data_IF_571365565451
#
_entry.id   IF_571365565451
#
_cell.length_a   1.000
_cell.length_b   1.000
_cell.length_c   1.000
_cell.angle_alpha   90.00
_cell.angle_beta   90.00
_cell.angle_gamma   90.00
#
_symmetry.space_group_name_H-M   'P 1'
#
loop_
_entity.id
_entity.type
_entity.pdbx_description
1 polymer ?
#
# COMPACT_ATOMS: atom_id res chain seq x y z
N UNK A 1 -13.76 6.46 -31.52
CA UNK A 1 -12.49 6.63 -30.87
C UNK A 1 -11.84 4.97 -30.83
N UNK A 2 -10.49 5.15 -31.17
CA UNK A 2 -9.65 3.34 -31.31
C UNK A 2 -9.67 2.93 -29.69
N UNK A 3 -10.01 1.49 -29.84
CA UNK A 3 -10.70 0.55 -29.04
C UNK A 3 -9.08 0.32 -28.11
N UNK A 4 -9.21 -0.10 -27.19
CA UNK A 4 -7.70 -0.06 -26.68
C UNK A 4 -7.18 -1.18 -27.33
N UNK A 5 -5.88 -0.99 -27.12
CA UNK A 5 -4.86 -2.08 -27.99
C UNK A 5 -4.93 -2.73 -26.60
N UNK A 6 -5.01 -4.49 -26.85
CA UNK A 6 -4.66 -5.30 -25.71
C UNK A 6 -3.76 -6.21 -26.56
N UNK A 7 -2.67 -6.35 -26.05
CA UNK A 7 -1.56 -7.29 -26.62
C UNK A 7 -1.24 -8.82 -25.73
N UNK A 8 -1.26 -9.57 -25.89
CA UNK A 8 -1.01 -10.73 -25.00
C UNK A 8 0.18 -11.41 -25.75
N UNK A 9 1.16 -11.36 -25.09
CA UNK A 9 2.24 -12.02 -25.15
C UNK A 9 3.35 -12.95 -24.09
N UNK A 10 3.79 -13.84 -24.56
CA UNK A 10 4.38 -15.25 -23.86
C UNK A 10 5.82 -14.49 -23.35
N UNK A 11 6.33 -14.24 -22.54
CA UNK A 11 7.63 -14.05 -21.96
C UNK A 11 8.71 -15.33 -21.68
N UNK A 12 9.53 -15.91 -22.26
CA UNK A 12 10.21 -16.72 -22.05
C UNK A 12 11.42 -16.25 -20.74
N UNK A 13 10.96 -15.99 -19.56
CA UNK A 13 11.54 -16.09 -18.59
C UNK A 13 11.63 -17.00 -17.21
N UNK A 14 12.39 -17.46 -16.73
CA UNK A 14 12.14 -18.36 -15.61
C UNK A 14 11.27 -17.70 -14.89
N UNK A 15 10.14 -18.44 -13.89
CA UNK A 15 9.25 -17.65 -12.84
C UNK A 15 9.86 -17.28 -12.02
N UNK A 16 9.43 -16.02 -10.87
CA UNK A 16 9.88 -15.90 -10.18
C UNK A 16 10.50 -16.69 -8.93
N UNK A 17 9.32 -17.61 -8.29
CA UNK A 17 9.43 -18.61 -7.41
C UNK A 17 10.44 -19.56 -7.74
N UNK A 18 11.15 -19.86 -9.30
CA UNK A 18 12.24 -20.65 -9.76
C UNK A 18 13.79 -20.09 -10.04
N UNK A 19 13.45 -18.29 -9.56
CA UNK A 19 14.80 -17.65 -9.85
C UNK A 19 15.34 -18.22 -8.61
N UNK A 20 17.06 -18.33 -8.69
CA UNK A 20 17.71 -18.58 -7.36
C UNK A 20 18.14 -17.59 -6.43
N UNK A 21 17.60 -16.33 -6.48
CA UNK A 21 17.28 -15.19 -5.86
C UNK A 21 16.13 -14.16 -5.73
N UNK A 22 15.63 -14.27 -4.64
CA UNK A 22 14.34 -13.49 -4.67
C UNK A 22 14.48 -12.48 -3.68
N UNK A 23 13.88 -11.37 -4.09
CA UNK A 23 14.41 -10.13 -2.61
C UNK A 23 12.46 -9.78 -2.57
N UNK A 24 12.15 -9.86 -1.22
CA UNK A 24 10.55 -9.27 -0.95
C UNK A 24 10.63 -8.30 -0.13
N UNK A 25 10.22 -6.99 0.34
CA UNK A 25 9.98 -6.26 1.26
C UNK A 25 8.53 -5.97 1.72
N UNK A 26 8.01 -5.60 3.04
CA UNK A 26 6.80 -5.00 3.16
C UNK A 26 6.85 -4.03 4.46
N UNK A 27 6.82 -3.21 4.71
CA UNK A 27 6.27 -2.01 5.54
C UNK A 27 4.95 -2.12 5.93
N UNK A 28 5.16 -2.11 7.40
CA UNK A 28 4.05 -2.58 7.82
C UNK A 28 3.31 -1.12 8.79
N UNK A 29 1.98 -1.42 9.21
CA UNK A 29 0.99 -0.55 9.45
C UNK A 29 1.67 0.75 10.49
N UNK A 30 2.57 0.79 10.87
CA UNK A 30 3.42 1.47 11.96
C UNK A 30 4.66 2.22 10.94
N UNK A 31 5.12 2.11 10.55
CA UNK A 31 5.89 2.27 9.24
C UNK A 31 6.11 3.84 8.89
N UNK A 32 6.71 4.58 8.83
CA UNK A 32 6.43 6.21 8.56
C UNK A 32 6.11 5.92 7.03
N UNK A 33 6.62 5.52 6.40
CA UNK A 33 5.55 5.74 4.87
C UNK A 33 4.72 5.03 4.81
N UNK A 34 4.38 4.06 5.68
CA UNK A 34 3.11 3.42 5.31
C UNK A 34 1.95 4.31 6.02
N UNK A 35 2.85 5.09 7.15
CA UNK A 35 1.52 6.38 8.08
C UNK A 35 1.55 7.20 7.01
N UNK A 36 2.20 8.13 6.16
CA UNK A 36 1.91 9.05 5.21
C UNK A 36 1.00 8.57 3.97
N UNK A 37 1.23 7.50 3.71
CA UNK A 37 0.18 7.19 2.83
C UNK A 37 -0.91 6.67 2.96
N UNK A 38 -1.19 6.21 4.29
CA UNK A 38 -2.81 5.91 4.71
C UNK A 38 -2.78 7.16 4.97
N UNK A 39 -2.61 8.31 5.92
CA UNK A 39 -3.11 9.63 5.96
C UNK A 39 -3.20 10.17 4.61
N UNK A 40 -2.51 10.37 3.48
CA UNK A 40 -3.08 11.03 2.12
C UNK A 40 -4.23 10.14 2.03
N UNK A 41 -4.35 8.71 1.96
CA UNK A 41 -5.61 8.05 1.41
C UNK A 41 -7.02 7.90 2.50
N UNK A 42 -6.41 8.80 3.62
CA UNK A 42 -7.55 8.98 4.27
C UNK A 42 -8.55 10.59 4.09
N UNK A 43 -7.05 11.49 3.30
CA UNK A 43 -7.61 12.42 2.69
C UNK A 43 -8.56 12.78 1.94
N UNK A 44 -8.01 11.89 0.81
CA UNK A 44 -8.54 11.61 -0.56
C UNK A 44 -10.18 10.95 -0.11
N UNK A 45 -9.94 10.45 0.52
CA UNK A 45 -11.66 9.32 0.86
C UNK A 45 -12.55 10.26 1.35
N UNK A 46 -12.05 10.91 2.29
CA UNK A 46 -12.96 11.84 3.06
C UNK A 46 -13.59 12.64 2.49
N UNK A 47 -12.95 13.45 1.87
CA UNK A 47 -13.19 14.40 0.50
C UNK A 47 -13.57 13.93 -0.41
N UNK A 48 -13.61 12.97 -1.35
CA UNK A 48 -14.31 11.93 -1.82
C UNK A 48 -16.01 11.85 -1.49
N UNK A 49 -16.33 11.36 -0.10
CA UNK A 49 -17.18 11.05 0.32
C UNK A 49 -18.56 12.44 0.68
N UNK A 50 -17.53 13.43 1.11
CA UNK A 50 -17.70 14.71 1.14
C UNK A 50 -18.57 15.26 0.14
N UNK A 51 -17.81 15.36 -1.12
CA UNK A 51 -18.45 15.88 -2.60
C UNK A 51 -19.48 14.89 -2.99
N UNK A 52 -19.37 13.65 -2.64
CA UNK A 52 -20.47 12.96 -3.38
C UNK A 52 -22.21 12.99 -2.40
N UNK A 53 -21.48 13.08 -1.36
CA UNK A 53 -22.75 13.44 -0.21
C UNK A 53 -23.40 14.59 -0.86
N UNK A 54 -22.33 16.49 -0.77
CA UNK A 54 -23.08 17.73 -1.18
C UNK A 54 -23.45 17.52 -2.45
N UNK A 55 -21.99 16.95 -3.63
CA UNK A 55 -22.73 17.58 -4.51
C UNK A 55 -22.54 16.66 -6.42
N UNK A 56 -23.20 15.13 -5.08
CA UNK A 56 -23.40 14.00 -6.13
C UNK A 56 -22.44 13.51 -7.26
N UNK A 57 -21.36 13.87 -7.35
CA UNK A 57 -19.94 13.43 -7.91
C UNK A 57 -18.99 13.61 -6.97
N UNK A 58 -17.61 12.74 -7.03
CA UNK A 58 -16.35 13.39 -6.89
C UNK A 58 -15.75 14.62 -7.34
N UNK A 59 -15.26 15.80 -7.03
CA UNK A 59 -14.63 16.80 -7.51
C UNK A 59 -13.05 16.50 -7.51
N UNK A 60 -12.53 17.32 -8.43
CA UNK A 60 -11.29 17.47 -8.89
C UNK A 60 -10.38 17.50 -7.05
N UNK A 61 -9.31 16.38 -6.97
CA UNK A 61 -8.33 16.45 -6.10
C UNK A 61 -7.28 15.17 -6.37
N UNK A 62 -5.79 15.44 -5.44
CA UNK A 62 -4.94 15.03 -6.04
C UNK A 62 -4.06 15.13 -4.19
N UNK A 63 -4.30 14.60 -3.16
CA UNK A 63 -3.31 14.61 -1.79
C UNK A 63 -2.36 13.92 -1.88
N UNK A 64 -1.54 13.20 -3.09
CA UNK A 64 -0.68 12.32 -2.80
C UNK A 64 0.32 12.34 -2.27
N UNK A 65 0.97 13.91 -2.00
CA UNK A 65 1.91 14.42 -1.45
C UNK A 65 2.24 14.45 -0.25
N UNK A 66 2.68 13.76 0.51
CA UNK A 66 2.72 13.79 1.88
C UNK A 66 4.06 13.45 2.41
N UNK A 67 4.29 14.24 3.27
CA UNK A 67 5.92 14.36 4.21
C UNK A 67 5.36 13.92 5.66
N UNK A 68 5.82 13.03 6.24
CA UNK A 68 5.52 12.98 7.79
C UNK A 68 7.13 12.94 8.40
N UNK A 69 7.38 13.91 9.02
CA UNK A 69 8.48 14.29 10.08
C UNK A 69 9.02 13.95 10.66
N UNK A 70 9.58 12.68 11.46
CA UNK A 70 9.83 12.61 13.17
C UNK A 70 10.31 12.80 13.85
N UNK A 71 9.51 12.67 15.39
CA UNK A 71 9.40 13.65 16.22
C UNK A 71 10.85 13.08 17.33
N UNK A 72 11.08 13.50 18.44
CA UNK A 72 11.72 13.25 19.36
C UNK A 72 11.03 12.36 20.43
N UNK A 73 11.43 11.35 21.31
CA UNK A 73 11.18 10.36 21.97
C UNK A 73 12.09 10.32 23.06
N UNK A 74 12.32 9.95 24.11
CA UNK A 74 13.07 8.86 25.38
C UNK A 74 12.18 8.29 25.89
N UNK A 75 12.54 7.02 25.79
CA UNK A 75 12.58 5.28 26.04
C UNK A 75 12.54 4.98 26.99
N UNK A 76 12.92 4.38 27.79
CA UNK A 76 13.17 3.01 28.59
C UNK A 76 12.56 2.61 28.85
N UNK A 77 12.91 1.18 29.78
CA UNK A 77 12.52 -0.32 29.96
C UNK A 77 11.10 -0.11 30.77
N UNK A 78 9.97 0.21 30.69
CA UNK A 78 9.18 0.44 31.60
C UNK A 78 8.32 1.61 31.56
N UNK A 79 8.83 2.56 30.51
CA UNK A 79 8.56 3.84 30.31
C UNK A 79 8.82 4.70 29.04
N UNK A 80 8.91 5.95 29.02
CA UNK A 80 9.12 6.88 27.72
C UNK A 80 8.24 8.34 27.69
N UNK A 81 9.00 8.90 27.03
CA UNK A 81 7.99 10.28 26.41
C UNK A 81 8.17 11.05 25.10
N UNK A 82 7.44 11.44 24.92
CA UNK A 82 7.63 11.88 23.56
C UNK A 82 7.51 13.37 23.77
N UNK A 83 8.64 13.51 23.41
CA UNK A 83 9.03 15.42 23.48
C UNK A 83 8.79 15.98 22.69
N UNK A 84 8.91 15.83 21.66
CA UNK A 84 8.56 16.47 19.58
C UNK A 84 7.76 15.86 19.22
N UNK A 85 6.17 16.00 18.97
CA UNK A 85 5.51 15.38 18.41
C UNK A 85 5.96 14.87 17.11
N UNK A 86 5.54 13.84 16.80
CA UNK A 86 5.63 13.56 15.18
C UNK A 86 4.81 14.49 14.00
N UNK A 87 4.96 15.39 13.00
CA UNK A 87 4.64 15.98 12.05
C UNK A 87 4.45 15.70 10.99
N UNK A 88 3.08 15.90 10.55
CA UNK A 88 2.47 15.31 9.48
C UNK A 88 2.08 16.10 8.34
N UNK A 89 2.37 16.38 7.72
CA UNK A 89 2.88 17.32 6.28
C UNK A 89 1.49 16.68 5.00
N UNK A 90 0.19 16.98 4.46
CA UNK A 90 -0.47 16.90 3.43
C UNK A 90 -0.15 18.05 2.92
N UNK A 91 -0.12 17.63 1.10
CA UNK A 91 0.00 18.70 0.34
C UNK A 91 -0.60 17.98 -1.05
N UNK A 92 -0.88 18.89 -1.79
CA UNK A 92 -1.48 18.61 -2.95
C UNK A 92 -2.62 19.92 -3.47
N UNK A 93 -3.55 18.88 -4.25
CA UNK A 93 -4.19 20.05 -4.75
C UNK A 93 -6.07 19.56 -4.25
N UNK A 94 -7.22 20.03 -4.43
CA UNK A 94 -8.49 19.95 -4.49
C UNK A 94 -9.39 21.10 -4.78
N UNK A 95 -10.56 20.82 -4.90
CA UNK A 95 -11.07 21.93 -5.11
C UNK A 95 -12.01 22.64 -3.83
N UNK A 96 -11.37 23.34 -3.19
CA UNK A 96 -11.70 23.81 -1.84
C UNK A 96 -13.05 25.22 -1.38
N UNK A 97 -13.68 25.36 -2.84
CA UNK A 97 -14.22 26.56 -2.75
C UNK A 97 -15.58 25.97 -4.41
N UNK A 98 -16.33 26.31 -4.10
CA UNK A 98 -17.32 25.89 -5.10
C UNK A 98 -18.28 27.75 -5.71
N UNK A 99 -17.84 28.25 -6.57
CA UNK A 99 -18.42 29.27 -7.16
C UNK A 99 -19.93 29.16 -7.32
N UNK A 100 -20.76 29.94 -7.04
CA UNK A 100 -22.16 30.27 -7.30
C UNK A 100 -22.36 31.29 -8.47
N UNK A 101 -23.79 31.90 -8.23
CA UNK A 101 -24.22 32.87 -8.89
C UNK A 101 -23.77 34.10 -8.09
N UNK A 102 -24.79 33.69 -6.83
CA UNK A 102 -24.37 35.13 -5.32
C UNK A 102 -22.98 35.03 -5.05
N UNK A 103 -22.07 34.42 -5.36
CA UNK A 103 -20.34 33.88 -4.24
C UNK A 103 -19.66 32.69 -4.55
N UNK A 104 -19.10 32.54 -3.56
CA UNK A 104 -18.53 30.81 -3.35
C UNK A 104 -19.01 30.37 -1.85
N UNK A 105 -19.08 28.83 -2.00
CA UNK A 105 -19.05 28.13 -0.35
C UNK A 105 -18.10 27.26 -1.03
N UNK A 106 -17.39 27.84 0.33
CA UNK A 106 -15.92 27.12 1.05
C UNK A 106 -16.37 25.72 1.84
N UNK A 107 -15.30 24.71 1.15
CA UNK A 107 -15.39 23.73 1.54
C UNK A 107 -14.40 23.38 2.85
N UNK A 108 -14.97 22.64 3.92
CA UNK A 108 -14.05 22.45 5.16
C UNK A 108 -13.34 21.20 5.52
N UNK A 109 -12.19 21.36 4.19
CA UNK A 109 -11.73 20.25 3.73
C UNK A 109 -10.47 20.09 4.88
N UNK A 110 -10.25 20.98 5.80
CA UNK A 110 -8.94 21.04 6.77
C UNK A 110 -9.62 20.23 7.97
N UNK A 111 -10.28 20.63 8.61
CA UNK A 111 -11.21 19.97 9.54
C UNK A 111 -11.76 18.11 8.97
N UNK A 112 -12.60 18.09 7.85
CA UNK A 112 -12.55 16.77 7.64
C UNK A 112 -11.58 15.67 7.96
N UNK A 113 -10.27 16.01 6.80
CA UNK A 113 -9.06 15.69 6.74
C UNK A 113 -8.37 15.37 8.12
N UNK A 114 -7.98 16.28 8.72
CA UNK A 114 -7.68 16.34 10.27
C UNK A 114 -8.30 15.25 10.77
N UNK A 115 -9.91 15.17 11.27
CA UNK A 115 -9.98 14.15 12.11
C UNK A 115 -9.98 12.87 11.40
N UNK A 116 -10.71 12.69 10.01
CA UNK A 116 -10.09 11.23 9.46
C UNK A 116 -8.88 10.67 9.42
N UNK A 117 -7.42 11.30 9.33
CA UNK A 117 -6.16 11.12 10.17
C UNK A 117 -6.34 10.47 11.22
N UNK A 118 -6.86 11.61 11.90
CA UNK A 118 -6.79 11.10 13.73
C UNK A 118 -7.80 10.47 14.06
N UNK A 119 -8.93 9.77 13.26
CA UNK A 119 -9.63 8.52 13.55
C UNK A 119 -8.59 7.20 13.00
N UNK A 120 -8.12 7.56 11.89
CA UNK A 120 -7.45 6.14 11.17
C UNK A 120 -5.90 5.81 12.46
N UNK A 121 -5.73 7.16 12.84
CA UNK A 121 -4.15 6.79 14.03
C UNK A 121 -4.75 6.58 15.16
N UNK A 122 -5.82 6.78 15.80
CA UNK A 122 -6.87 5.84 16.91
C UNK A 122 -7.17 4.74 16.73
N UNK A 123 -7.59 4.14 15.35
CA UNK A 123 -8.17 2.93 15.40
C UNK A 123 -6.96 1.87 15.03
N UNK A 124 -5.61 2.32 14.96
CA UNK A 124 -4.71 1.29 13.96
C UNK A 124 -3.78 1.69 14.97
N UNK A 125 -3.48 2.35 15.87
CA UNK A 125 -2.68 2.38 17.19
C UNK A 125 -3.19 2.35 18.58
N UNK A 126 -2.04 1.24 19.35
CA UNK A 126 -2.62 1.31 20.98
C UNK A 126 -2.07 2.60 21.51
N UNK A 127 -1.03 2.60 21.47
CA UNK A 127 -0.31 3.87 22.17
C UNK A 127 0.60 5.54 21.35
N UNK A 128 -0.22 5.49 20.15
CA UNK A 128 0.48 7.00 19.44
C UNK A 128 -0.93 7.43 19.74
N UNK A 129 -1.19 8.34 20.73
CA UNK A 129 -2.26 9.81 20.79
C UNK A 129 -2.23 10.63 19.79
N UNK A 130 -3.11 10.63 18.89
CA UNK A 130 -3.03 12.07 17.86
C UNK A 130 -3.38 13.06 18.11
N UNK A 131 -3.84 13.50 19.53
CA UNK A 131 -4.15 14.85 19.86
C UNK A 131 -2.75 15.57 20.43
N UNK A 132 -2.02 14.39 21.30
CA UNK A 132 -0.59 14.67 22.03
C UNK A 132 0.70 14.38 21.37
N UNK A 133 0.85 13.45 20.23
CA UNK A 133 2.13 12.78 19.60
C UNK A 133 2.32 13.02 18.30
N UNK A 134 0.83 14.18 17.86
CA UNK A 134 0.60 14.13 15.93
C UNK A 134 0.48 15.84 15.94
N UNK A 135 1.13 16.24 15.11
CA UNK A 135 0.33 17.57 14.54
C UNK A 135 0.13 17.23 13.22
N UNK A 136 -0.47 17.69 12.65
CA UNK A 136 -1.22 17.41 11.30
C UNK A 136 -1.22 19.40 10.80
N UNK A 137 -0.30 19.27 9.69
CA UNK A 137 -0.74 20.34 8.69
C UNK A 137 -0.85 20.19 7.32
N UNK A 138 -1.80 21.22 6.37
CA UNK A 138 -2.15 21.32 5.20
C UNK A 138 -1.18 22.22 4.32
N UNK A 139 -1.11 21.78 3.40
CA UNK A 139 -0.62 22.91 2.12
C UNK A 139 -1.54 22.45 0.83
N UNK A 140 -2.72 22.70 1.45
CA UNK A 140 -3.70 22.42 -0.19
C UNK A 140 -4.28 23.49 -1.03
N UNK A 141 -3.93 23.46 -2.38
CA UNK A 141 -4.13 24.70 -3.32
C UNK A 141 -5.45 23.87 -4.22
N UNK A 142 -5.96 24.98 -4.78
CA UNK A 142 -7.10 24.78 -6.02
C UNK A 142 -6.10 23.85 -7.53
N UNK A 143 -6.53 23.13 -7.82
CA UNK A 143 -5.66 22.42 -9.47
C UNK A 143 -6.18 23.99 -10.28
N UNK A 144 -5.06 23.58 -11.05
CA UNK A 144 -5.88 24.41 -12.63
C UNK A 144 -6.70 23.77 -13.10
N UNK A 145 -7.07 25.09 -13.86
CA UNK A 145 -8.67 25.06 -14.46
C UNK A 145 -8.50 23.96 -15.46
N UNK A 146 -7.47 23.61 -16.50
CA UNK A 146 -7.98 22.56 -17.43
C UNK A 146 -8.01 20.90 -16.78
N UNK A 147 -7.10 20.86 -15.44
CA UNK A 147 -7.25 19.70 -14.90
C UNK A 147 -8.73 18.95 -14.40
N UNK A 148 -8.82 20.34 -13.55
CA UNK A 148 -10.23 20.16 -12.79
C UNK A 148 -11.43 20.12 -13.86
N UNK A 149 -11.73 20.62 -15.43
CA UNK A 149 -12.73 20.30 -16.47
C UNK A 149 -12.74 19.11 -16.85
N UNK A 150 -11.19 18.30 -16.84
CA UNK A 150 -11.24 16.91 -16.99
C UNK A 150 -12.21 16.12 -15.88
N UNK A 151 -11.61 16.78 -14.93
CA UNK A 151 -12.40 15.30 -13.58
C UNK A 151 -14.12 15.77 -13.32
N UNK A 152 -14.20 16.96 -13.95
CA UNK A 152 -15.57 17.88 -13.59
C UNK A 152 -16.89 17.46 -14.70
N UNK A 153 -16.06 16.66 -15.93
CA UNK A 153 -17.25 16.34 -16.76
C UNK A 153 -18.00 15.66 -16.30
N UNK A 154 -19.56 16.15 -17.22
CA UNK A 154 -20.35 15.13 -17.03
C UNK A 154 -20.48 13.96 -17.47
N UNK A 155 -19.28 13.32 -18.20
CA UNK A 155 -19.03 12.22 -19.00
C UNK A 155 -19.00 11.50 -17.64
N UNK A 156 -20.22 10.36 -18.19
CA UNK A 156 -20.44 8.76 -17.31
C UNK A 156 -19.16 7.95 -16.64
N UNK A 157 -18.66 8.32 -17.99
CA UNK A 157 -16.92 7.58 -18.01
C UNK A 157 -16.16 8.92 -17.62
N UNK A 158 -15.01 9.03 -16.55
CA UNK A 158 -14.04 10.14 -16.42
C UNK A 158 -13.27 10.26 -17.44
N UNK A 159 -12.65 10.94 -17.65
CA UNK A 159 -11.57 11.48 -18.40
C UNK A 159 -10.00 11.22 -17.67
N UNK A 160 -8.91 10.49 -18.08
CA UNK A 160 -7.76 10.28 -17.68
C UNK A 160 -7.36 11.73 -17.28
N UNK A 161 -6.89 11.88 -16.16
CA UNK A 161 -6.04 13.19 -15.47
C UNK A 161 -4.56 13.10 -15.79
N UNK A 162 -4.03 11.83 -16.37
CA UNK A 162 -2.41 12.35 -16.64
C UNK A 162 -1.95 10.80 -17.67
N UNK A 163 -1.12 11.12 -18.38
CA UNK A 163 -0.60 9.87 -18.84
C UNK A 163 0.44 9.23 -17.79
N UNK A 164 -0.17 8.08 -17.49
CA UNK A 164 0.76 7.36 -16.22
C UNK A 164 0.44 5.38 -16.57
N UNK A 165 1.29 5.27 -16.02
CA UNK A 165 1.09 3.56 -16.05
C UNK A 165 0.46 2.55 -14.51
N UNK A 166 -0.03 1.90 -15.03
CA UNK A 166 -0.08 0.43 -13.69
C UNK A 166 -0.25 -0.26 -13.74
N UNK A 167 0.83 -1.14 -12.76
CA UNK A 167 1.12 -2.55 -13.26
C UNK A 167 0.58 -3.23 -11.95
N UNK A 168 0.10 -5.11 -12.11
CA UNK A 168 -0.66 -6.02 -11.36
C UNK A 168 0.23 -6.85 -11.97
N UNK A 169 0.42 -7.98 -10.96
CA UNK A 169 1.15 -9.25 -11.55
C UNK A 169 -0.16 -10.67 -10.74
N UNK A 170 0.29 -12.16 -10.75
CA UNK A 170 -0.78 -12.87 -10.18
C UNK A 170 0.43 -14.19 -10.40
N UNK A 171 0.69 -15.17 -9.61
CA UNK A 171 0.07 -15.42 -8.04
C UNK A 171 1.59 -14.70 -7.37
N UNK A 172 1.24 -14.18 -6.47
CA UNK A 172 2.41 -14.24 -5.27
C UNK A 172 3.04 -15.31 -5.26
N UNK A 173 4.35 -15.09 -5.42
CA UNK A 173 5.15 -16.55 -5.16
C UNK A 173 5.29 -16.79 -3.32
N UNK A 174 5.93 -17.92 -3.22
CA UNK A 174 5.55 -17.97 -1.65
C UNK A 174 6.50 -17.35 -0.78
N UNK A 175 7.42 -16.54 -1.14
CA UNK A 175 8.35 -15.83 -0.42
C UNK A 175 7.17 -14.46 -0.51
N UNK A 176 6.70 -14.33 -1.27
CA UNK A 176 5.62 -13.07 -1.35
C UNK A 176 4.62 -12.79 -0.62
N UNK A 177 4.64 -14.12 -0.39
CA UNK A 177 2.94 -14.64 0.85
C UNK A 177 4.06 -15.08 1.70
N UNK A 178 4.58 -15.09 1.95
CA UNK A 178 5.51 -15.39 3.51
C UNK A 178 5.66 -13.96 3.92
N UNK A 179 5.94 -13.05 3.47
CA UNK A 179 6.45 -11.89 3.53
C UNK A 179 5.36 -10.81 3.99
N UNK A 180 4.35 -11.09 2.99
CA UNK A 180 2.47 -10.43 3.20
C UNK A 180 2.22 -10.96 4.91
N UNK A 181 2.38 -12.25 4.66
CA UNK A 181 1.50 -12.92 5.68
C UNK A 181 2.15 -12.76 6.94
N UNK A 182 3.44 -12.97 7.01
CA UNK A 182 4.29 -12.23 8.48
C UNK A 182 4.10 -10.52 9.06
N UNK A 183 3.73 -10.04 8.44
CA UNK A 183 4.01 -8.59 8.60
C UNK A 183 2.21 -8.69 9.25
N UNK A 184 1.21 -8.63 8.76
CA UNK A 184 0.15 -9.26 8.60
C UNK A 184 -0.05 -10.30 10.04
N UNK A 185 0.30 -10.93 10.72
CA UNK A 185 0.18 -11.71 11.34
C UNK A 185 0.96 -10.79 12.73
N UNK A 186 1.77 -10.26 12.52
CA UNK A 186 2.70 -9.75 13.63
C UNK A 186 1.47 -8.37 14.26
N UNK A 187 1.22 -8.12 13.12
CA UNK A 187 0.25 -6.59 13.62
C UNK A 187 -1.62 -7.05 13.10
N UNK A 188 -1.31 -8.78 13.54
CA UNK A 188 -3.07 -9.17 13.70
C UNK A 188 -3.46 -8.59 15.16
N UNK A 189 -4.83 -8.06 15.50
CA UNK A 189 -5.54 -8.45 16.89
C UNK A 189 -5.34 -9.51 17.76
N UNK A 190 -5.21 -10.56 16.63
CA UNK A 190 -4.79 -11.72 17.90
C UNK A 190 -3.49 -11.98 18.39
N UNK A 191 -2.34 -11.41 17.04
CA UNK A 191 -1.21 -11.56 17.82
C UNK A 191 -0.78 -10.39 18.94
N UNK A 192 -1.45 -9.12 18.62
CA UNK A 192 -0.85 -8.55 19.94
C UNK A 192 -2.33 -8.85 21.09
N UNK A 193 -2.81 -9.14 20.67
CA UNK A 193 -3.50 -9.45 22.04
C UNK A 193 -2.92 -10.65 23.21
N UNK A 194 -2.14 -11.43 22.47
CA UNK A 194 -1.08 -12.00 22.95
C UNK A 194 0.35 -12.08 23.31
N UNK A 195 0.71 -10.72 22.61
CA UNK A 195 2.10 -10.50 22.63
C UNK A 195 1.83 -8.78 22.52
N UNK A 196 1.00 -7.63 23.93
CA UNK A 196 0.72 -6.82 23.57
C UNK A 196 1.99 -5.68 23.75
N UNK A 197 3.26 -6.07 23.65
CA UNK A 197 4.47 -5.48 23.53
C UNK A 197 4.91 -5.49 22.04
N UNK A 198 4.44 -5.66 21.38
CA UNK A 198 5.04 -5.79 19.99
C UNK A 198 4.37 -4.36 19.32
N UNK A 199 5.01 -3.51 18.67
CA UNK A 199 4.61 -2.52 18.62
C UNK A 199 3.75 -2.80 17.03
N UNK A 200 3.28 -1.57 16.31
CA UNK A 200 2.52 -1.66 15.35
C UNK A 200 3.55 -1.40 14.19
N UNK A 201 4.64 -0.60 14.11
CA UNK A 201 6.02 -0.46 13.27
C UNK A 201 6.52 -1.67 13.45
N UNK A 202 6.23 -2.67 11.91
CA UNK A 202 6.94 -3.87 11.96
C UNK A 202 6.91 -4.05 10.38
N UNK A 203 8.48 -4.44 10.01
CA UNK A 203 8.92 -4.14 8.42
C UNK A 203 9.20 -5.27 7.99
N UNK A 204 9.69 -6.29 7.44
CA UNK A 204 9.62 -7.84 7.14
C UNK A 204 10.60 -7.47 5.55
N UNK A 205 11.62 -8.16 5.75
CA UNK A 205 12.68 -8.14 4.66
C UNK A 205 12.82 -9.82 4.04
N UNK A 206 12.14 -10.26 3.09
CA UNK A 206 12.37 -11.61 2.90
C UNK A 206 13.77 -11.97 1.70
N UNK A 207 14.43 -12.53 2.10
CA UNK A 207 15.37 -13.08 1.09
C UNK A 207 15.45 -14.81 1.06
N UNK A 208 15.29 -15.24 -0.37
CA UNK A 208 15.45 -16.37 -0.73
C UNK A 208 16.44 -16.96 -1.42
N UNK A 209 17.58 -17.60 -0.85
CA UNK A 209 18.77 -18.31 -1.71
C UNK A 209 18.38 -19.57 -2.22
N UNK A 210 17.74 -20.09 -3.28
CA UNK A 210 17.81 -21.08 -3.92
C UNK A 210 16.38 -21.40 -3.18
N UNK A 211 17.07 -23.07 -1.97
CA UNK A 211 15.36 -23.22 -1.37
C UNK A 211 15.37 -22.68 0.32
N UNK A 212 16.89 -21.83 0.42
CA UNK A 212 16.72 -21.22 1.88
C UNK A 212 16.56 -20.22 1.86
N UNK A 213 15.94 -19.65 3.09
CA UNK A 213 14.69 -18.35 3.27
C UNK A 213 15.51 -17.70 4.49
N UNK A 214 15.55 -16.69 4.65
CA UNK A 214 16.80 -15.80 5.81
C UNK A 214 15.29 -14.61 5.14
N UNK A 215 14.83 -14.69 6.87
CA UNK A 215 13.55 -13.45 6.93
C UNK A 215 13.67 -12.30 8.33
N UNK A 216 14.31 -11.16 7.69
CA UNK A 216 14.38 -9.96 8.77
C UNK A 216 13.32 -9.12 9.03
N UNK A 217 12.60 -9.17 10.55
CA UNK A 217 12.05 -8.34 10.66
C UNK A 217 12.43 -7.33 11.76
N UNK A 218 11.76 -6.16 11.87
CA UNK A 218 12.04 -4.82 12.12
C UNK A 218 11.00 -4.50 12.69
N UNK A 219 10.44 -4.85 14.34
CA UNK A 219 9.09 -4.68 15.17
C UNK A 219 9.58 -3.87 15.88
N UNK A 220 9.22 -2.41 16.14
CA UNK A 220 9.15 -2.30 17.28
C UNK A 220 8.39 -2.60 18.48
N UNK A 221 9.45 -2.46 19.56
CA UNK A 221 8.54 -3.05 21.03
C UNK A 221 8.33 -2.13 21.84
N UNK A 222 6.85 -2.05 22.81
CA UNK A 222 6.27 -1.07 23.41
C UNK A 222 6.92 -1.11 24.65
N UNK A 223 7.60 0.57 25.00
CA UNK A 223 8.82 0.86 26.32
C UNK A 223 8.12 0.16 27.26
N UNK A 224 6.83 1.34 27.35
CA UNK A 224 5.54 0.81 28.74
C UNK A 224 5.44 -0.35 29.18
N UNK A 225 5.51 -1.14 28.64
CA UNK A 225 4.89 -2.50 28.64
C UNK A 225 6.38 -3.76 28.98
N UNK A 226 7.66 -2.91 28.68
CA UNK A 226 8.55 -4.24 28.67
C UNK A 226 9.51 -3.54 29.45
N UNK A 227 9.47 -4.16 31.16
CA UNK A 227 10.12 -3.71 32.38
C UNK A 227 11.13 -3.84 32.32
N UNK A 228 11.93 -4.89 31.52
CA UNK A 228 13.60 -5.20 31.36
C UNK A 228 14.31 -5.52 30.18
N UNK A 229 15.39 -5.59 29.71
CA UNK A 229 16.39 -6.52 28.85
C UNK A 229 15.81 -8.07 28.51
N UNK A 230 15.50 -8.53 29.77
CA UNK A 230 15.25 -10.10 29.44
C UNK A 230 13.98 -9.67 28.63
N UNK A 231 12.92 -9.47 29.09
CA UNK A 231 11.37 -9.44 29.02
C UNK A 231 11.93 -8.75 27.59
N UNK A 232 12.40 -7.88 26.82
CA UNK A 232 12.66 -7.48 25.32
C UNK A 232 13.09 -8.57 24.14
N UNK A 233 13.62 -9.26 25.14
CA UNK A 233 14.46 -10.66 24.29
C UNK A 233 13.00 -12.18 24.44
N UNK A 234 12.52 -11.54 25.28
CA UNK A 234 11.61 -13.19 25.16
C UNK A 234 10.25 -12.45 24.07
N UNK A 235 9.90 -10.71 24.12
CA UNK A 235 9.51 -10.69 23.05
C UNK A 235 9.69 -10.78 21.68
N UNK A 236 11.13 -10.61 21.49
CA UNK A 236 11.75 -10.89 20.01
C UNK A 236 11.76 -12.17 19.63
N UNK A 237 11.41 -13.84 20.69
CA UNK A 237 11.47 -14.71 20.67
C UNK A 237 10.17 -15.20 20.15
N UNK A 238 9.13 -14.14 20.59
CA UNK A 238 7.49 -14.86 20.17
C UNK A 238 7.25 -13.99 19.22
N UNK A 239 7.44 -13.29 18.37
CA UNK A 239 8.16 -12.37 16.80
C UNK A 239 8.41 -13.26 16.25
N UNK A 240 9.53 -14.25 16.60
CA UNK A 240 10.04 -14.93 15.85
C UNK A 240 9.48 -15.93 15.75
N UNK A 241 8.85 -16.64 16.67
CA UNK A 241 7.94 -17.82 16.86
C UNK A 241 6.88 -17.86 15.73
N UNK A 242 5.98 -16.32 15.36
CA UNK A 242 4.88 -16.36 14.51
C UNK A 242 6.00 -16.13 13.03
N UNK A 243 6.90 -16.28 12.88
CA UNK A 243 7.67 -15.74 11.85
C UNK A 243 7.61 -17.32 11.28
N UNK A 244 7.73 -18.09 11.76
CA UNK A 244 8.42 -19.75 12.02
C UNK A 244 6.92 -20.22 11.36
N UNK A 245 6.01 -20.14 12.41
CA UNK A 245 4.76 -20.65 11.89
C UNK A 245 4.19 -20.32 11.03
N UNK A 246 3.76 -18.80 10.71
CA UNK A 246 3.83 -18.40 9.03
C UNK A 246 4.76 -19.36 7.83
N UNK A 247 5.62 -19.35 7.92
CA UNK A 247 6.84 -19.98 7.15
C UNK A 247 5.99 -21.65 6.99
N UNK A 248 5.72 -22.15 8.51
CA UNK A 248 5.38 -23.99 8.39
C UNK A 248 3.82 -23.67 7.10
N UNK A 249 3.04 -22.94 7.73
CA UNK A 249 2.26 -22.93 7.06
C UNK A 249 2.28 -22.86 5.17
N UNK A 250 3.09 -21.48 4.94
CA UNK A 250 3.04 -21.27 3.76
C UNK A 250 3.75 -21.93 2.86
N UNK A 251 5.19 -22.67 3.36
CA UNK A 251 5.82 -23.38 2.67
C UNK A 251 5.88 -24.83 2.54
N UNK A 252 5.38 -25.60 3.52
CA UNK A 252 4.77 -26.98 3.66
C UNK A 252 6.01 -28.06 3.91
N UNK A 253 7.47 -27.28 4.29
CA UNK A 253 8.29 -28.46 4.30
C UNK A 253 9.41 -27.99 2.87
N UNK A 254 8.85 -27.19 2.05
CA UNK A 254 9.40 -26.94 0.60
C UNK A 254 10.52 -25.82 0.49
N UNK A 255 11.50 -26.08 1.76
CA UNK A 255 12.84 -25.66 1.96
C UNK A 255 13.98 -26.03 2.59
N UNK A 256 15.15 -26.01 2.75
CA UNK A 256 16.25 -26.38 3.28
C UNK A 256 16.66 -25.66 4.85
N UNK A 257 16.03 -24.80 5.03
CA UNK A 257 16.15 -23.65 5.88
C UNK A 257 15.51 -22.50 5.98
N UNK A 258 14.97 -21.79 6.91
CA UNK A 258 14.65 -21.06 7.34
C UNK A 258 15.16 -19.69 8.67
N UNK A 259 15.82 -19.07 8.31
CA UNK A 259 16.66 -18.27 9.05
C UNK A 259 15.90 -17.04 9.30
N UNK A 260 15.59 -16.51 11.20
CA UNK A 260 14.74 -15.52 11.09
C UNK A 260 15.69 -15.09 12.38
N UNK A 261 15.67 -13.61 11.59
CA UNK A 261 16.50 -12.22 12.40
C UNK A 261 15.17 -11.23 12.71
N UNK A 262 15.00 -10.48 14.14
CA UNK A 262 14.21 -9.94 14.91
C UNK A 262 15.13 -9.37 15.64
N UNK A 263 14.76 -7.58 14.73
CA UNK A 263 15.57 -6.43 15.33
C UNK A 263 17.19 -6.70 15.20
N UNK A 264 17.73 -7.27 14.10
CA UNK A 264 19.01 -7.04 13.55
C UNK A 264 20.39 -6.35 13.95
N UNK A 265 19.55 -4.96 14.62
CA UNK A 265 20.40 -3.99 14.63
C UNK A 265 20.62 -3.79 16.04
N UNK A 266 20.13 -4.48 17.02
CA UNK A 266 20.22 -4.46 18.12
C UNK A 266 21.92 -4.90 19.17
N UNK A 267 22.11 -4.11 20.07
CA UNK A 267 23.28 -5.14 20.81
C UNK A 267 23.06 -4.49 22.43
N UNK A 268 22.52 -5.74 22.70
CA UNK A 268 21.78 -5.87 24.21
C UNK A 268 22.81 -5.27 25.07
N UNK A 269 23.98 -6.20 24.76
CA UNK A 269 25.47 -5.93 25.85
C UNK A 269 25.88 -4.13 25.73
N UNK A 270 25.47 -3.35 24.62
CA UNK A 270 26.01 -1.90 24.86
C UNK A 270 24.08 -0.69 24.93
N UNK A 271 23.15 -2.17 25.38
CA UNK A 271 22.17 -1.26 25.58
C UNK A 271 21.43 -0.45 24.36
N UNK A 272 21.47 -1.06 23.53
CA UNK A 272 20.86 -0.81 22.06
C UNK A 272 19.87 -1.98 21.73
N UNK A 273 18.48 -1.28 21.73
CA UNK A 273 17.20 -2.15 21.64
C UNK A 273 16.34 -1.48 20.74
N UNK A 274 15.68 -2.26 19.93
CA UNK A 274 14.82 -1.22 19.04
C UNK A 274 13.26 -1.21 19.84
N UNK A 275 13.49 -0.16 20.89
CA UNK A 275 12.14 0.02 22.10
C UNK A 275 10.96 1.50 21.41
N UNK A 276 10.04 1.46 21.69
CA UNK A 276 9.32 2.50 21.09
C UNK A 276 8.36 2.88 22.20
N UNK A 277 7.71 4.28 22.42
CA UNK A 277 6.51 4.86 23.56
C UNK A 277 5.59 4.61 22.41
N UNK A 278 5.53 4.66 21.35
CA UNK A 278 4.14 4.65 20.82
C UNK A 278 3.31 3.69 19.60
N UNK A 279 4.85 3.01 19.93
CA UNK A 279 4.76 1.45 19.01
C UNK A 279 5.32 2.11 17.14
N UNK A 280 5.72 3.15 17.00
CA UNK A 280 6.63 3.64 15.47
C UNK A 280 8.04 4.13 15.94
N UNK A 281 8.71 4.16 14.57
CA UNK A 281 9.78 4.52 14.57
C UNK A 281 9.72 6.15 14.26
N UNK A 282 8.70 6.69 13.95
CA UNK A 282 7.93 8.56 13.56
C UNK A 282 8.64 8.99 14.65
N UNK A 283 8.15 8.84 16.02
CA UNK A 283 8.81 8.99 17.33
C UNK A 283 9.76 9.27 17.47
N UNK A 284 11.28 8.92 16.80
CA UNK A 284 12.01 9.04 17.28
C UNK A 284 12.94 9.45 16.03
N UNK A 285 12.67 10.07 15.23
CA UNK A 285 13.38 10.76 13.82
C UNK A 285 13.68 10.40 12.80
N UNK A 286 12.87 8.90 12.38
CA UNK A 286 12.44 8.59 10.74
C UNK A 286 11.50 9.55 10.06
N UNK A 287 11.25 9.56 9.13
CA UNK A 287 10.55 10.20 8.16
C UNK A 287 9.95 9.35 6.99
N UNK A 288 9.02 9.88 6.79
CA UNK A 288 8.51 9.03 5.97
C UNK A 288 7.31 9.86 4.41
N UNK A 289 7.80 9.45 3.66
CA UNK A 289 7.17 10.11 2.21
C UNK A 289 5.91 8.82 1.14
N UNK A 290 4.95 9.59 0.85
CA UNK A 290 4.03 8.87 -0.03
C UNK A 290 4.42 8.29 -0.83
N UNK A 291 4.62 7.19 -1.39
CA UNK A 291 4.59 6.29 -2.00
C UNK A 291 6.43 5.70 -2.57
N UNK A 292 6.57 5.61 -1.05
CA UNK A 292 8.11 5.71 -0.62
C UNK A 292 7.80 3.46 -0.44
N UNK A 293 6.82 3.98 0.37
CA UNK A 293 5.95 2.06 0.64
C UNK A 293 6.26 1.20 -0.09
N UNK A 294 5.10 0.18 0.20
CA UNK A 294 4.66 -0.76 -0.65
C UNK A 294 3.72 -0.18 -1.98
N UNK A 295 3.88 -1.17 -3.09
CA UNK A 295 3.02 -1.11 -4.28
C UNK A 295 1.69 -1.37 -3.80
N UNK A 296 0.63 -1.39 -4.74
CA UNK A 296 -0.65 -1.68 -4.90
C UNK A 296 -0.80 -3.06 -4.38
N UNK A 297 -0.21 -4.06 -4.28
CA UNK A 297 -0.41 -5.56 -3.83
C UNK A 297 0.31 -5.79 -2.72
N UNK A 298 0.64 -4.39 -1.96
CA UNK A 298 1.20 -4.50 -0.78
C UNK A 298 3.17 -4.67 -0.45
N UNK A 299 3.33 -4.59 -1.21
CA UNK A 299 4.73 -5.55 -1.19
C UNK A 299 5.52 -4.54 -2.23
N UNK A 300 6.80 -4.65 -1.58
CA UNK A 300 8.13 -4.39 -2.59
C UNK A 300 9.00 -5.59 -3.79
N UNK A 301 8.65 -5.31 -4.47
CA UNK A 301 9.20 -7.05 -5.50
C UNK A 301 9.87 -6.36 -6.18
N UNK A 302 11.11 -6.50 -6.19
CA UNK A 302 12.89 -6.10 -7.04
C UNK A 302 12.31 -7.31 -8.14
N UNK A 303 12.38 -8.53 -8.24
CA UNK A 303 12.25 -9.59 -8.80
C UNK A 303 10.85 -9.56 -9.98
N UNK A 304 10.05 -8.39 -9.72
CA UNK A 304 8.77 -8.76 -10.69
C UNK A 304 8.78 -6.86 -10.95
N UNK A 305 7.87 -6.79 -11.76
CA UNK A 305 7.55 -5.37 -13.13
C UNK A 305 6.89 -4.50 -11.73
N UNK A 306 6.89 -3.31 -11.60
CA UNK A 306 6.55 -2.31 -10.71
C UNK A 306 6.04 -1.51 -10.97
N UNK A 307 5.00 -0.34 -11.01
CA UNK A 307 4.55 0.57 -11.17
C UNK A 307 5.14 1.87 -9.81
N UNK A 308 5.97 2.78 -10.50
CA UNK A 308 6.29 3.96 -9.50
C UNK A 308 5.17 4.99 -9.24
N UNK A 309 4.18 4.58 -9.44
CA UNK A 309 2.75 5.75 -9.27
C UNK A 309 2.37 5.18 -8.11
N UNK A 310 2.82 6.52 -7.07
CA UNK A 310 1.83 6.27 -5.60
C UNK A 310 0.36 6.26 -5.53
N UNK A 311 -0.31 5.11 -5.21
CA UNK A 311 -1.85 4.86 -5.25
C UNK A 311 -2.50 6.18 -4.06
N UNK A 312 -2.03 5.90 -3.02
CA UNK A 312 -2.33 6.84 -1.73
C UNK A 312 -2.87 8.61 -2.55
N UNK A 313 -3.73 8.89 -1.77
CA UNK A 313 -4.18 10.07 -1.90
C UNK A 313 -5.13 10.84 -3.28
N UNK A 314 -4.23 9.74 -4.74
CA UNK A 314 -5.04 10.35 -5.54
C UNK A 314 -6.61 10.29 -5.76
N UNK A 315 -7.42 10.68 -6.75
CA UNK A 315 -8.66 10.39 -6.26
C UNK A 315 -8.76 9.46 -6.74
N UNK A 316 -10.18 8.39 -6.65
CA UNK A 316 -10.82 7.31 -7.10
C UNK A 316 -11.22 7.50 -8.49
N UNK A 317 -11.65 8.30 -9.00
CA UNK A 317 -12.69 8.81 -9.84
C UNK A 317 -11.41 8.94 -11.44
N UNK A 318 -10.54 9.87 -11.38
CA UNK A 318 -10.44 9.78 -13.18
C UNK A 318 -8.33 10.04 -12.75
N UNK A 319 -7.98 9.08 -11.47
CA UNK A 319 -6.52 9.16 -11.31
C UNK A 319 -6.24 7.93 -12.16
N UNK A 320 -5.34 7.39 -12.81
CA UNK A 320 -5.42 6.07 -13.65
C UNK A 320 -3.80 5.82 -13.00
N UNK A 321 -2.97 6.53 -12.59
CA UNK A 321 -2.08 6.35 -11.61
C UNK A 321 -2.10 5.13 -10.23
N UNK A 322 -3.91 5.45 -9.67
CA UNK A 322 -4.25 4.80 -8.71
C UNK A 322 -5.24 3.78 -9.37
N UNK A 323 -5.74 3.72 -10.11
CA UNK A 323 -7.01 2.82 -11.23
C UNK A 323 -6.53 1.73 -11.76
N UNK A 324 -5.37 1.87 -12.48
CA UNK A 324 -4.91 1.16 -13.34
C UNK A 324 -3.93 0.16 -12.87
N UNK A 325 -3.44 0.76 -11.58
CA UNK A 325 -2.78 -0.31 -10.90
C UNK A 325 -3.40 -1.30 -10.05
N UNK A 326 -4.68 -0.46 -9.31
CA UNK A 326 -5.79 -2.00 -8.59
C UNK A 326 -6.41 -3.03 -10.20
N UNK A 327 -6.76 -2.10 -11.23
CA UNK A 327 -7.21 -3.05 -12.55
C UNK A 327 -6.16 -3.85 -12.63
N UNK A 328 -4.91 -3.29 -12.95
CA UNK A 328 -4.17 -4.48 -13.52
C UNK A 328 -3.98 -5.57 -12.88
N UNK A 329 -3.81 -5.57 -11.20
CA UNK A 329 -3.54 -6.34 -10.43
C UNK A 329 -5.26 -7.42 -10.54
N UNK A 330 -6.57 -7.15 -10.38
CA UNK A 330 -7.76 -7.84 -10.77
C UNK A 330 -7.58 -8.22 -11.71
N UNK A 331 -7.35 -8.02 -12.46
CA UNK A 331 -7.16 -8.35 -13.98
C UNK A 331 -6.28 -9.71 -13.96
N UNK A 332 -4.81 -9.81 -13.47
CA UNK A 332 -3.83 -10.72 -13.40
C UNK A 332 -4.31 -11.76 -12.47
N UNK A 333 -4.82 -11.25 -11.47
CA UNK A 333 -5.71 -12.38 -10.84
C UNK A 333 -6.74 -13.21 -11.30
N UNK A 334 -7.38 -12.59 -11.92
CA UNK A 334 -8.47 -13.33 -12.95
C UNK A 334 -8.08 -13.80 -13.57
N UNK A 335 -6.95 -13.79 -14.71
CA UNK A 335 -6.40 -14.71 -15.35
C UNK A 335 -5.82 -15.79 -15.10
N UNK A 336 -5.02 -15.65 -13.43
CA UNK A 336 -4.32 -16.95 -13.31
C UNK A 336 -5.30 -17.87 -12.64
N UNK A 337 -6.38 -17.64 -12.23
CA UNK A 337 -7.25 -18.66 -11.48
C UNK A 337 -8.16 -18.92 -12.81
N UNK A 338 -8.35 -18.36 -13.94
CA UNK A 338 -9.63 -18.71 -14.70
C UNK A 338 -9.00 -19.52 -15.72
N UNK A 339 -7.35 -19.06 -16.19
CA UNK A 339 -6.60 -19.64 -17.49
C UNK A 339 -5.79 -20.49 -16.70
N UNK A 340 -5.85 -21.59 -17.74
CA UNK A 340 -5.24 -22.83 -17.15
C UNK A 340 -3.65 -22.81 -17.44
N UNK A 341 -3.08 -23.62 -16.94
CA UNK A 341 -1.24 -23.84 -16.86
C UNK A 341 -0.68 -22.22 -17.14
N UNK A 342 -0.74 -21.76 -16.29
CA UNK A 342 0.18 -20.70 -15.78
C UNK A 342 0.99 -20.20 -15.13
N UNK A 343 2.40 -20.58 -15.42
CA UNK A 343 3.07 -20.01 -13.94
C UNK A 343 2.90 -18.46 -13.51
N UNK A 344 2.83 -17.65 -14.06
CA UNK A 344 2.80 -16.09 -13.93
C UNK A 344 1.93 -15.33 -15.03
N UNK A 345 1.51 -14.51 -14.32
CA UNK A 345 0.68 -13.16 -15.11
C UNK A 345 1.20 -11.80 -14.72
N UNK A 346 1.55 -11.15 -15.70
CA UNK A 346 1.58 -9.49 -15.44
C UNK A 346 1.04 -9.00 -16.83
N UNK A 347 0.51 -7.84 -15.74
CA UNK A 347 -0.86 -6.38 -16.97
C UNK A 347 0.18 -5.07 -16.18
N UNK A 348 0.12 -5.13 -17.79
CA UNK A 348 0.26 -3.42 -17.44
C UNK A 348 -0.63 -2.58 -18.30
N UNK A 349 -1.16 -1.26 -17.64
CA UNK A 349 -2.19 -0.40 -18.06
C UNK A 349 -1.70 1.09 -18.79
N UNK A 350 -1.40 1.44 -19.57
CA UNK A 350 -0.96 2.69 -20.00
C UNK A 350 -2.18 3.74 -20.49
N UNK A 351 -2.52 4.73 -19.61
CA UNK A 351 -3.53 6.12 -20.40
C UNK A 351 -2.67 6.48 -20.94
N UNK A 352 -3.55 7.68 -21.87
CA UNK A 352 -3.15 8.76 -22.21
C UNK A 352 -4.44 10.20 -21.73
N UNK A 353 -3.35 11.24 -21.28
CA UNK A 353 -4.32 12.07 -20.71
C UNK A 353 -5.59 12.53 -21.40
N UNK A 354 -6.71 12.58 -21.02
CA UNK A 354 -7.96 13.08 -21.35
C UNK A 354 -8.71 11.69 -22.10
N UNK A 355 -7.76 10.83 -22.40
CA UNK A 355 -8.97 9.49 -22.81
C UNK A 355 -9.86 9.16 -21.77
N UNK A 356 -11.12 8.50 -22.14
CA UNK A 356 -11.71 7.44 -20.82
C UNK A 356 -11.03 7.08 -20.02
N UNK A 357 -11.08 6.96 -18.65
CA UNK A 357 -10.45 5.39 -17.95
C UNK A 357 -10.70 4.21 -18.22
N UNK A 358 -11.60 4.11 -18.56
CA UNK A 358 -11.85 2.59 -19.68
C UNK A 358 -11.39 2.57 -20.59
N UNK A 359 -10.70 3.11 -21.48
CA UNK A 359 -10.43 3.25 -22.68
C UNK A 359 -9.06 3.07 -22.77
N UNK A 360 -8.11 2.15 -22.06
CA UNK A 360 -6.44 2.58 -21.94
C UNK A 360 -5.93 3.03 -23.13
N UNK A 361 -4.67 3.35 -23.44
CA UNK A 361 -4.08 2.98 -24.94
C UNK A 361 -3.41 2.36 -25.24
N UNK A 362 -2.85 1.22 -23.89
CA UNK A 362 -2.05 0.35 -23.62
C UNK A 362 -2.87 -1.00 -22.88
N UNK A 363 -3.14 -2.41 -23.18
CA UNK A 363 -3.16 -3.13 -21.68
C UNK A 363 -1.88 -4.40 -22.33
N UNK A 364 -0.99 -4.19 -21.77
CA UNK A 364 0.34 -5.37 -21.90
C UNK A 364 -0.03 -6.33 -21.10
N UNK A 365 -0.55 -7.80 -21.60
CA UNK A 365 -0.42 -9.08 -20.74
C UNK A 365 0.55 -9.72 -21.04
N UNK A 366 1.75 -10.02 -19.97
CA UNK A 366 2.13 -11.13 -20.41
C UNK A 366 2.04 -11.78 -19.40
N UNK A 367 2.52 -13.39 -19.86
CA UNK A 367 2.34 -14.44 -19.28
C UNK A 367 3.68 -15.61 -19.42
N UNK A 368 3.53 -16.19 -18.32
CA UNK A 368 4.65 -17.42 -18.17
C UNK A 368 4.11 -19.02 -18.06
N UNK A 369 4.09 -19.66 -19.04
CA UNK A 369 3.67 -20.91 -19.01
C UNK A 369 4.55 -22.34 -19.43
N UNK A 370 4.04 -23.31 -19.15
CA UNK A 370 4.62 -24.62 -19.36
C UNK A 370 4.62 -24.71 -20.76
N UNK A 371 5.68 -26.07 -21.53
CA UNK A 371 5.15 -26.45 -22.45
C UNK A 371 4.51 -27.17 -22.78
N UNK A 372 3.72 -26.77 -24.49
CA UNK A 372 2.50 -27.33 -24.74
C UNK A 372 0.89 -27.00 -24.56
N UNK A 373 1.03 -25.58 -23.68
CA UNK A 373 0.03 -24.90 -23.94
C UNK A 373 -0.72 -24.15 -25.24
N UNK A 374 -2.10 -24.23 -25.28
CA UNK A 374 -2.35 -23.80 -26.41
C UNK A 374 -3.02 -21.88 -26.31
N UNK A 375 -1.62 -21.54 -26.74
CA UNK A 375 -0.89 -19.75 -26.45
C UNK A 375 -2.31 -19.57 -27.30
N UNK A 376 -3.01 -19.68 -28.01
CA UNK A 376 -4.16 -18.58 -29.13
C UNK A 376 -5.36 -18.48 -27.90
N UNK A 377 -5.62 -19.99 -27.28
CA UNK A 377 -6.67 -20.01 -26.69
C UNK A 377 -6.89 -19.35 -25.56
N UNK A 378 -5.42 -19.38 -25.04
CA UNK A 378 -5.00 -18.69 -23.73
C UNK A 378 -4.80 -16.95 -23.90
N UNK A 379 -4.72 -16.42 -24.88
CA UNK A 379 -4.10 -15.44 -25.66
C UNK A 379 -6.03 -14.78 -25.56
N UNK A 380 -6.89 -15.37 -26.08
CA UNK A 380 -8.11 -15.27 -26.37
C UNK A 380 -8.46 -14.87 -24.80
N UNK A 381 -8.57 -15.77 -24.21
CA UNK A 381 -9.58 -15.83 -22.32
C UNK A 381 -8.37 -14.65 -21.63
N UNK A 382 -7.65 -14.04 -21.96
CA UNK A 382 -6.78 -13.46 -21.47
C UNK A 382 -7.30 -12.14 -21.56
N UNK A 383 -7.58 -11.93 -22.95
CA UNK A 383 -8.29 -10.38 -23.65
C UNK A 383 -9.43 -10.55 -23.42
N UNK A 384 -10.44 -11.61 -23.19
CA UNK A 384 -11.89 -11.09 -22.85
C UNK A 384 -12.18 -11.40 -21.37
N UNK A 385 -11.46 -11.63 -20.54
CA UNK A 385 -11.07 -10.88 -18.88
C UNK A 385 -10.76 -9.94 -19.07
N UNK A 386 -9.54 -9.18 -19.52
CA UNK A 386 -9.42 -7.69 -19.22
C UNK A 386 -10.27 -6.87 -19.78
N UNK A 387 -11.12 -7.44 -21.04
CA UNK A 387 -12.16 -6.28 -21.82
C UNK A 387 -13.27 -6.38 -20.80
N UNK A 388 -13.62 -7.63 -19.61
CA UNK A 388 -14.30 -7.55 -18.81
C UNK A 388 -14.24 -6.70 -17.43
N UNK A 389 -13.01 -6.41 -17.25
CA UNK A 389 -12.59 -5.93 -16.24
C UNK A 389 -12.57 -4.27 -16.42
N UNK A 390 -12.41 -3.80 -17.67
CA UNK A 390 -12.17 -2.94 -17.98
C UNK A 390 -13.54 -2.09 -18.04
N UNK A 391 -14.02 -2.58 -18.45
CA UNK A 391 -15.78 -2.24 -18.28
C UNK A 391 -16.37 -1.95 -16.97
N UNK A 392 -15.95 -2.96 -15.89
CA UNK A 392 -16.13 -2.69 -14.86
C UNK A 392 -15.49 -1.56 -13.90
N UNK A 393 -14.14 -0.78 -14.65
CA UNK A 393 -13.57 0.31 -13.99
C UNK A 393 -14.38 1.26 -12.80
N UNK A 394 -15.61 1.46 -13.48
CA UNK A 394 -16.09 2.75 -12.71
C UNK A 394 -16.34 2.05 -11.29
N UNK A 395 -16.76 1.00 -11.43
CA UNK A 395 -16.74 0.37 -9.89
C UNK A 395 -15.76 0.38 -8.98
N UNK A 396 -14.43 0.27 -9.47
CA UNK A 396 -13.10 0.81 -8.66
C UNK A 396 -13.60 2.14 -7.83
N UNK A 397 -14.15 3.04 -7.96
CA UNK A 397 -14.17 3.89 -7.26
C UNK A 397 -15.20 4.07 -6.01
N UNK A 398 -16.06 3.09 -6.26
CA UNK A 398 -16.84 2.51 -4.66
C UNK A 398 -16.26 1.73 -3.95
N UNK A 399 -15.62 0.56 -4.43
CA UNK A 399 -14.22 -0.66 -3.92
C UNK A 399 -13.34 0.13 -3.08
N UNK A 400 -12.81 1.48 -3.65
CA UNK A 400 -11.90 2.18 -2.99
C UNK A 400 -12.11 3.31 -1.83
N UNK A 401 -13.35 3.77 -2.33
CA UNK A 401 -13.94 4.36 -0.96
C UNK A 401 -14.57 3.32 -0.25
N UNK A 402 -15.13 2.15 -0.20
CA UNK A 402 -15.24 1.37 0.96
C UNK A 402 -14.26 0.09 1.54
N UNK A 403 -13.61 0.54 1.17
CA UNK A 403 -11.95 0.51 1.96
C UNK A 403 -11.83 -1.36 1.13
N UNK A 404 -12.42 -2.11 0.17
CA UNK A 404 -12.80 -3.51 -0.17
C UNK A 404 -11.49 -3.91 -1.00
N UNK A 405 -10.85 -3.10 -1.37
CA UNK A 405 -9.09 -2.96 -2.14
C UNK A 405 -7.93 -2.38 -1.49
N UNK A 406 -6.81 -3.36 -1.79
CA UNK A 406 -6.10 -2.72 -1.12
C UNK A 406 -5.03 -1.91 -1.98
N UNK A 407 -4.27 -1.02 -1.25
CA UNK A 407 -3.47 0.19 -2.35
C UNK A 407 -2.04 0.11 -2.02
N UNK A 408 -1.93 -0.62 -0.78
CA UNK A 408 -0.48 -0.57 -0.71
C UNK A 408 -0.27 -1.32 0.40
#
# INVERSE_FOLDING_TARGET
MMKPSIVVERIDRIPVKDQHTELVERKGLGHPDYIIDSACECASRVLSRYYLEHYGKVLHHNLDKGLLVGGESKDWFGGGIVETPIYILIAGRATTKISHEDGFEEIPYKELIKEEVKNFLRKNFRFLDPEKHVVIDMKIRSGSMDLKKVVESEASVPRANDTSYGVGYAPLTPLERLVYEVERGVNSVKFKSRVPESGEDCKVMGLRLGKRYIVTVADSIIATLTPDLDHYLSVKEEIKEEVLRTADRILGGEHEGIEVYVNAADRPEEGIVYLTVTGTSAESGDDGNTGRGNRANGLITPNRQMSLEATAGKNARSHVGKLYNVAARMIAERIYNEVKDLDEVYVRMLSQIGRPVDSPLLISIQYITKSGADENTLAYEAAEIARDEVRKMVKLQELILEQKVSLF
#
